data_IF_075132385726
#
_entry.id   IF_075132385726
#
_cell.length_a   1.000
_cell.length_b   1.000
_cell.length_c   1.000
_cell.angle_alpha   90.00
_cell.angle_beta   90.00
_cell.angle_gamma   90.00
#
_symmetry.space_group_name_H-M   'P 1'
#
loop_
_entity.id
_entity.type
_entity.pdbx_description
1 polymer ?
#
# COMPACT_ATOMS: atom_id res chain seq x y z
N UNK A 1 19.68 4.59 -0.90
CA UNK A 1 18.39 4.48 -0.57
C UNK A 1 17.60 5.06 -1.68
N UNK A 2 16.53 3.47 -1.69
CA UNK A 2 15.43 4.20 -3.05
C UNK A 2 13.87 4.28 -2.84
N UNK A 3 13.59 4.84 -3.44
CA UNK A 3 12.00 5.12 -3.41
C UNK A 3 11.38 4.37 -4.20
N UNK A 4 10.24 3.32 -3.86
CA UNK A 4 9.27 2.42 -4.91
C UNK A 4 8.00 3.25 -4.63
N UNK A 5 7.58 3.21 -6.10
CA UNK A 5 6.22 3.99 -6.42
C UNK A 5 4.87 2.62 -6.36
N UNK A 6 3.71 2.72 -6.42
CA UNK A 6 3.08 1.50 -6.17
C UNK A 6 1.52 2.57 -6.09
N UNK A 7 0.59 2.12 -7.22
CA UNK A 7 -0.56 2.22 -7.87
C UNK A 7 -1.67 1.18 -7.65
N UNK A 8 -2.85 1.58 -6.92
CA UNK A 8 -3.84 0.83 -6.88
C UNK A 8 -5.07 1.50 -7.43
N UNK A 9 -5.85 0.94 -8.29
CA UNK A 9 -7.19 1.41 -8.43
C UNK A 9 -8.15 0.19 -8.39
N UNK A 10 -9.05 0.02 -7.91
CA UNK A 10 -10.18 -0.77 -7.78
C UNK A 10 -11.43 -0.28 -7.36
N UNK A 11 -12.43 -1.43 -6.97
CA UNK A 11 -13.45 -1.12 -5.93
C UNK A 11 -13.40 -0.77 -4.35
N UNK A 12 -13.89 0.35 -3.98
CA UNK A 12 -14.09 0.56 -2.60
C UNK A 12 -13.84 -1.05 -2.03
N UNK A 13 -14.89 -1.75 -2.16
CA UNK A 13 -15.37 -3.19 -1.85
C UNK A 13 -13.94 -3.67 -1.56
N UNK A 14 -13.28 -4.08 -2.74
CA UNK A 14 -12.11 -4.98 -3.08
C UNK A 14 -10.93 -4.32 -1.94
N UNK A 15 -10.87 -2.75 -2.14
CA UNK A 15 -10.08 -2.54 -1.02
C UNK A 15 -10.16 -2.80 0.61
N UNK A 16 -12.19 -3.12 0.88
CA UNK A 16 -12.03 -2.93 2.14
C UNK A 16 -11.93 -4.22 2.62
N UNK A 17 -10.89 -5.64 1.64
CA UNK A 17 -11.06 -7.10 2.57
C UNK A 17 -9.79 -6.55 3.00
N UNK A 18 -9.95 -6.33 4.69
CA UNK A 18 -8.91 -6.06 5.60
C UNK A 18 -8.03 -6.96 5.77
N UNK A 19 -8.35 -7.96 5.67
CA UNK A 19 -7.60 -9.16 6.21
C UNK A 19 -6.27 -9.84 4.90
N UNK A 20 -6.08 -9.60 3.87
CA UNK A 20 -5.47 -9.84 3.04
C UNK A 20 -4.49 -8.03 2.84
N UNK A 21 -4.82 -7.33 3.84
CA UNK A 21 -4.02 -6.24 3.58
C UNK A 21 -3.29 -6.26 4.69
N UNK A 22 -3.35 -6.98 5.91
CA UNK A 22 -2.30 -7.37 6.97
C UNK A 22 -1.89 -8.69 6.90
N UNK A 23 -0.02 -8.70 7.24
CA UNK A 23 0.57 -10.19 7.54
C UNK A 23 -0.19 -10.79 8.58
N UNK A 24 -0.06 -11.91 8.38
CA UNK A 24 -0.34 -13.19 8.99
C UNK A 24 -0.03 -12.49 10.21
N UNK A 25 -0.27 -13.05 11.39
CA UNK A 25 -0.07 -13.33 12.88
C UNK A 25 1.51 -14.56 12.42
N UNK A 26 2.80 -13.82 13.60
CA UNK A 26 3.53 -14.57 13.16
C UNK A 26 3.37 -15.88 13.61
N UNK A 27 2.89 -16.45 15.13
CA UNK A 27 2.44 -17.06 15.85
C UNK A 27 0.59 -17.83 14.63
N UNK A 28 0.90 -19.55 14.24
CA UNK A 28 -0.18 -19.58 14.10
C UNK A 28 -1.23 -19.95 15.19
N UNK A 29 -2.34 -19.84 14.65
CA UNK A 29 -3.46 -20.09 15.69
C UNK A 29 -3.37 -21.78 16.22
N UNK A 30 -4.13 -21.96 17.17
CA UNK A 30 -4.30 -23.06 17.73
C UNK A 30 -4.59 -24.26 16.98
N UNK A 31 -4.60 -25.50 16.79
CA UNK A 31 -5.66 -26.84 16.08
C UNK A 31 -6.47 -26.76 16.44
N UNK A 32 -7.52 -27.02 15.69
CA UNK A 32 -8.99 -27.10 16.38
C UNK A 32 -9.54 -28.19 17.37
N UNK A 33 -10.13 -27.79 18.23
CA UNK A 33 -10.16 -28.49 19.49
C UNK A 33 -11.03 -30.06 18.77
N UNK A 34 -11.07 -30.29 17.94
CA UNK A 34 -12.09 -31.83 16.95
C UNK A 34 -12.81 -31.56 15.61
N UNK A 35 -13.50 -32.38 15.15
CA UNK A 35 -14.24 -32.29 13.91
C UNK A 35 -15.52 -31.33 13.85
N UNK A 36 -15.74 -30.91 15.33
CA UNK A 36 -17.03 -30.41 15.32
C UNK A 36 -16.86 -28.90 15.87
N UNK A 37 -15.14 -28.57 15.77
CA UNK A 37 -14.78 -27.43 15.43
C UNK A 37 -14.89 -26.31 14.44
N UNK A 38 -15.91 -26.03 14.23
CA UNK A 38 -16.25 -25.55 12.66
C UNK A 38 -15.60 -24.13 12.71
N UNK A 39 -15.29 -23.31 14.22
CA UNK A 39 -14.33 -21.68 14.82
C UNK A 39 -13.14 -22.09 14.11
N UNK A 40 -12.91 -23.17 14.99
CA UNK A 40 -11.07 -23.39 15.14
C UNK A 40 -10.63 -23.32 13.45
N UNK A 41 -11.36 -24.41 12.55
CA UNK A 41 -11.22 -24.79 11.72
C UNK A 41 -11.39 -23.61 10.57
N UNK A 42 -12.25 -22.70 10.30
CA UNK A 42 -12.30 -21.66 10.00
C UNK A 42 -11.31 -20.91 10.27
N UNK A 43 -10.55 -20.42 11.47
CA UNK A 43 -9.35 -20.06 11.64
C UNK A 43 -8.11 -20.19 11.37
N UNK A 44 -7.73 -21.57 11.08
CA UNK A 44 -6.73 -21.85 10.64
C UNK A 44 -6.43 -22.19 9.30
N UNK A 45 -8.35 -22.06 8.27
CA UNK A 45 -8.26 -21.54 7.45
C UNK A 45 -7.75 -20.62 6.68
N UNK A 46 -8.18 -19.48 7.23
CA UNK A 46 -8.20 -18.15 7.12
C UNK A 46 -6.53 -17.37 7.38
N UNK A 47 -5.91 -18.42 8.06
CA UNK A 47 -4.50 -18.06 8.34
C UNK A 47 -4.08 -18.64 7.37
N UNK A 48 -3.99 -19.53 7.05
CA UNK A 48 -3.45 -20.55 5.41
C UNK A 48 -3.77 -19.10 4.57
N UNK A 49 -4.68 -18.57 4.24
CA UNK A 49 -5.40 -18.40 3.04
C UNK A 49 -4.31 -16.89 2.99
N UNK A 50 -4.46 -16.21 4.46
CA UNK A 50 -3.60 -15.12 4.53
C UNK A 50 -2.31 -14.79 4.40
N UNK A 51 -1.62 -15.88 4.80
CA UNK A 51 -0.12 -16.59 4.49
C UNK A 51 0.21 -16.41 3.54
N UNK A 52 -0.60 -17.00 2.38
CA UNK A 52 -0.31 -17.22 0.70
C UNK A 52 -0.60 -16.50 0.02
N UNK A 53 -1.38 -15.56 0.66
CA UNK A 53 -2.04 -14.79 -0.47
C UNK A 53 -1.53 -13.05 -0.42
N UNK A 54 -1.18 -12.72 0.98
CA UNK A 54 -0.54 -11.34 1.67
C UNK A 54 0.67 -11.06 0.80
N UNK A 55 1.57 -12.16 0.60
CA UNK A 55 2.84 -11.63 0.24
C UNK A 55 2.63 -11.27 -1.58
N UNK A 56 1.45 -12.28 -2.40
CA UNK A 56 1.54 -11.45 -3.65
C UNK A 56 0.82 -11.02 -4.32
N UNK A 57 -0.98 -10.68 -3.54
CA UNK A 57 -2.25 -9.60 -3.81
C UNK A 57 -1.72 -8.32 -3.61
N UNK A 58 -2.24 -7.91 -5.33
CA UNK A 58 -1.73 -6.40 -5.15
C UNK A 58 -2.69 -5.49 -4.98
N UNK A 59 -3.39 -6.01 -3.80
CA UNK A 59 -4.00 -4.76 -2.51
C UNK A 59 -3.07 -4.07 -1.29
N UNK A 60 -3.29 -2.70 -1.76
CA UNK A 60 -2.53 -1.53 -0.78
C UNK A 60 -2.56 -2.40 0.62
N UNK A 61 -1.62 -2.42 1.36
CA UNK A 61 -1.42 -3.10 2.40
C UNK A 61 -1.94 -1.70 4.08
N UNK A 62 -2.27 -2.17 5.00
CA UNK A 62 -2.47 -1.10 5.90
C UNK A 62 -0.86 -0.44 6.42
N UNK A 63 -0.41 -1.13 6.89
CA UNK A 63 0.75 -0.33 7.00
C UNK A 63 1.86 -0.16 5.38
N UNK A 64 2.16 0.97 5.14
CA UNK A 64 2.76 1.21 3.68
C UNK A 64 4.22 0.37 3.86
N UNK A 65 5.12 0.38 4.60
CA UNK A 65 6.43 -0.70 4.68
C UNK A 65 6.08 -1.75 3.86
N UNK A 66 5.05 -2.35 3.90
CA UNK A 66 4.62 -4.08 3.70
C UNK A 66 4.25 -3.80 1.93
N UNK A 67 4.41 -2.84 1.32
CA UNK A 67 4.61 -3.12 -0.06
C UNK A 67 5.39 -3.58 -0.55
N UNK A 68 7.02 -3.57 0.56
CA UNK A 68 8.26 -3.97 -0.11
C UNK A 68 8.36 -5.35 -0.08
N UNK A 69 7.28 -5.62 0.88
CA UNK A 69 7.23 -7.77 0.83
C UNK A 69 6.62 -8.13 -0.58
N UNK A 70 5.81 -7.04 -0.97
CA UNK A 70 4.80 -7.31 -2.07
C UNK A 70 6.05 -7.60 -3.56
N UNK A 71 5.77 -8.39 -4.46
CA UNK A 71 6.30 -8.48 -5.35
C UNK A 71 6.93 -7.41 -6.46
N UNK A 72 8.02 -7.33 -6.85
CA UNK A 72 8.87 -6.19 -7.46
C UNK A 72 7.87 -6.09 -8.94
N UNK A 73 6.99 -6.62 -9.21
CA UNK A 73 6.31 -6.69 -10.55
C UNK A 73 5.37 -5.32 -10.12
N UNK A 74 4.96 -5.11 -9.15
CA UNK A 74 3.97 -4.32 -8.47
C UNK A 74 4.18 -2.83 -8.17
N UNK A 75 6.11 -2.43 -8.67
CA UNK A 75 6.69 -1.21 -8.53
C UNK A 75 6.27 -0.85 -10.05
N UNK A 76 5.63 0.59 -10.05
CA UNK A 76 5.67 1.37 -10.82
C UNK A 76 6.31 1.85 -11.19
N UNK A 77 7.77 2.15 -10.52
CA UNK A 77 8.55 3.29 -10.42
C UNK A 77 9.74 2.60 -9.81
N UNK A 78 11.33 3.06 -9.76
CA UNK A 78 12.13 3.30 -8.70
C UNK A 78 12.85 4.87 -8.83
N UNK A 79 13.04 5.61 -7.89
CA UNK A 79 14.32 6.34 -7.58
C UNK A 79 15.01 6.54 -6.75
N UNK A 80 15.93 7.30 -6.89
CA UNK A 80 17.19 7.73 -5.63
C UNK A 80 17.57 8.86 -4.84
N UNK A 81 16.11 9.49 -5.71
CA UNK A 81 16.03 10.85 -5.05
C UNK A 81 14.31 11.60 -5.05
N UNK A 82 14.44 11.96 -3.84
CA UNK A 82 13.05 12.41 -3.35
C UNK A 82 12.07 12.92 -3.99
N UNK A 83 13.13 13.94 -5.14
CA UNK A 83 11.88 15.16 -5.64
C UNK A 83 11.14 14.30 -6.90
N UNK A 84 11.75 13.04 -7.37
CA UNK A 84 11.60 12.70 -8.68
C UNK A 84 10.53 11.67 -8.42
N UNK A 85 10.74 10.98 -7.62
CA UNK A 85 9.41 9.98 -6.90
C UNK A 85 8.31 10.85 -6.24
N UNK A 86 8.59 11.89 -6.06
CA UNK A 86 7.18 12.94 -5.52
C UNK A 86 6.62 14.05 -6.77
N UNK A 87 7.64 13.94 -7.65
CA UNK A 87 7.17 14.26 -9.01
C UNK A 87 6.24 12.98 -9.64
N UNK A 88 7.11 11.98 -9.87
CA UNK A 88 5.88 10.69 -9.87
C UNK A 88 4.63 10.95 -9.89
N UNK A 89 5.06 11.46 -8.45
CA UNK A 89 3.37 11.44 -7.23
C UNK A 89 2.64 12.10 -8.02
N UNK A 90 3.11 13.52 -8.16
CA UNK A 90 2.20 14.65 -9.10
C UNK A 90 1.77 14.14 -10.40
N UNK A 91 2.38 13.83 -11.32
CA UNK A 91 1.92 13.02 -12.28
C UNK A 91 0.84 12.09 -11.94
N UNK A 92 0.97 11.35 -11.23
CA UNK A 92 -0.42 10.71 -11.21
C UNK A 92 -1.06 10.99 -10.63
N UNK A 93 -1.27 12.33 -9.47
CA UNK A 93 -1.88 13.04 -8.82
C UNK A 93 -2.81 13.72 -10.38
N UNK A 94 -2.59 14.52 -10.74
CA UNK A 94 -2.97 15.28 -12.14
C UNK A 94 -3.32 14.33 -12.99
N UNK A 95 -2.80 13.47 -13.08
CA UNK A 95 -3.28 12.14 -14.59
C UNK A 95 -5.02 11.56 -13.76
N UNK A 96 -5.25 11.44 -12.58
CA UNK A 96 -6.25 11.03 -12.01
C UNK A 96 -7.30 12.05 -11.42
N UNK A 97 -6.86 13.31 -11.16
CA UNK A 97 -7.66 14.80 -10.94
C UNK A 97 -9.03 14.93 -11.36
N UNK A 98 -9.58 14.67 -13.09
CA UNK A 98 -10.46 14.84 -13.50
C UNK A 98 -11.65 13.49 -12.59
N UNK A 99 -10.99 12.65 -12.26
CA UNK A 99 -11.85 11.45 -12.02
C UNK A 99 -12.06 11.86 -10.00
N UNK A 100 -11.91 12.62 -9.89
CA UNK A 100 -11.79 12.52 -8.12
C UNK A 100 -13.25 12.84 -7.94
N UNK A 101 -13.74 12.45 -6.93
CA UNK A 101 -15.52 11.96 -7.11
C UNK A 101 -15.43 13.69 -5.85
N UNK A 102 -14.32 14.24 -4.94
CA UNK A 102 -14.88 15.60 -4.70
C UNK A 102 -13.80 16.44 -5.18
N UNK A 103 -14.13 18.01 -5.17
CA UNK A 103 -14.13 18.64 -5.67
C UNK A 103 -12.34 19.47 -4.81
N UNK A 104 -12.30 19.02 -3.64
CA UNK A 104 -11.52 19.42 -3.03
C UNK A 104 -10.20 19.07 -3.16
N UNK A 105 -10.80 17.42 -3.64
CA UNK A 105 -9.25 16.70 -4.01
C UNK A 105 -8.89 16.65 -5.33
N UNK A 106 -9.74 17.82 -6.28
CA UNK A 106 -9.50 18.12 -7.62
C UNK A 106 -8.54 19.57 -7.62
N UNK A 107 -8.40 19.97 -6.35
CA UNK A 107 -7.93 21.35 -5.87
C UNK A 107 -6.40 21.29 -6.27
N UNK A 108 -5.99 21.89 -7.28
CA UNK A 108 -4.58 21.78 -8.01
C UNK A 108 -3.33 22.38 -6.95
N UNK A 109 -4.35 23.55 -5.63
CA UNK A 109 -3.43 23.39 -4.69
C UNK A 109 -3.69 22.57 -3.74
N UNK A 110 -4.39 21.67 -3.65
CA UNK A 110 -3.99 21.08 -2.72
C UNK A 110 -3.29 19.70 -3.30
N UNK A 111 -3.26 19.37 -4.18
CA UNK A 111 -2.46 18.26 -5.33
C UNK A 111 -0.94 18.96 -4.96
N UNK A 112 -0.72 20.17 -4.97
CA UNK A 112 0.81 20.60 -5.03
C UNK A 112 1.16 20.95 -3.38
N UNK A 113 0.60 20.93 -2.90
CA UNK A 113 0.65 20.57 -1.22
C UNK A 113 1.20 19.34 -0.71
N UNK A 114 0.24 18.26 -1.23
CA UNK A 114 0.34 16.76 -1.05
C UNK A 114 1.78 16.34 -1.74
N UNK A 115 2.09 16.97 -3.06
CA UNK A 115 3.68 16.61 -3.60
C UNK A 115 4.81 17.01 -2.67
N UNK A 116 4.51 18.96 -1.96
CA UNK A 116 5.54 19.13 -1.41
C UNK A 116 5.85 18.33 0.37
N UNK A 117 4.27 18.13 0.38
CA UNK A 117 4.55 16.88 1.52
C UNK A 117 4.94 15.97 1.43
N UNK A 118 5.31 14.99 0.18
CA UNK A 118 5.66 13.97 0.26
C UNK A 118 7.47 13.98 -0.20
N UNK A 119 7.90 15.19 -0.86
CA UNK A 119 9.00 15.08 -0.87
C UNK A 119 9.58 15.53 0.70
N UNK A 120 9.27 16.14 1.42
CA UNK A 120 9.93 16.40 2.55
C UNK A 120 9.91 15.39 3.55
N UNK A 121 8.76 14.31 3.13
CA UNK A 121 8.67 12.96 4.28
C UNK A 121 9.75 12.03 3.38
N UNK A 122 10.07 12.30 2.37
CA UNK A 122 10.67 10.94 1.86
C UNK A 122 12.30 11.41 2.04
N UNK A 123 12.49 12.81 2.32
CA UNK A 123 13.57 13.35 2.32
C UNK A 123 14.21 12.95 3.82
N UNK A 124 12.94 12.81 4.61
CA UNK A 124 13.07 12.02 6.32
C UNK A 124 13.40 10.44 6.36
N UNK A 125 13.20 9.88 5.57
CA UNK A 125 13.63 8.15 5.32
C UNK A 125 11.82 7.94 5.31
N UNK A 126 10.53 8.98 5.56
CA UNK A 126 9.41 8.12 5.78
C UNK A 126 8.79 8.02 4.80
N UNK A 127 7.55 6.94 4.52
CA UNK A 127 6.89 6.55 3.46
C UNK A 127 5.25 7.60 3.19
N UNK A 128 5.25 7.32 1.84
CA UNK A 128 3.89 8.32 1.53
C UNK A 128 3.10 7.33 1.33
N UNK A 129 1.48 7.60 1.63
CA UNK A 129 0.10 6.70 1.36
C UNK A 129 -1.03 7.48 1.07
N UNK A 130 -1.59 7.74 -0.14
CA UNK A 130 -2.27 8.47 -0.08
C UNK A 130 -3.96 7.89 -0.72
N UNK A 131 -5.12 8.29 -0.22
CA UNK A 131 -6.28 7.59 -0.92
C UNK A 131 -7.43 8.30 -1.30
N UNK A 132 -7.83 7.84 -2.60
CA UNK A 132 -8.62 9.03 -2.70
C UNK A 132 -9.99 8.33 -3.86
N UNK A 133 -11.20 8.66 -3.86
CA UNK A 133 -12.42 8.01 -4.08
C UNK A 133 -12.44 8.88 -5.50
N UNK A 134 -12.76 7.81 -6.48
CA UNK A 134 -12.99 7.93 -8.10
C UNK A 134 -14.30 8.22 -7.90
N UNK A 135 -14.59 7.96 -9.32
CA UNK A 135 -16.67 7.67 -9.70
C UNK A 135 -16.62 6.03 -8.77
N UNK A 136 -17.59 6.69 -8.24
CA UNK A 136 -18.08 5.17 -7.45
C UNK A 136 -18.24 4.35 -8.38
N UNK A 137 -18.14 3.11 -7.85
CA UNK A 137 -17.48 2.36 -6.55
C UNK A 137 -15.82 2.35 -6.51
N UNK A 138 -15.41 3.66 -7.21
CA UNK A 138 -14.02 2.94 -8.04
C UNK A 138 -13.10 4.25 -6.62
N UNK A 139 -12.04 3.24 -6.38
CA UNK A 139 -10.56 4.03 -5.25
C UNK A 139 -9.10 4.00 -5.55
N UNK A 140 -8.68 5.02 -5.85
CA UNK A 140 -7.37 5.18 -6.23
C UNK A 140 -6.54 4.81 -4.34
N UNK A 141 -5.51 4.48 -4.60
CA UNK A 141 -4.13 4.65 -3.75
C UNK A 141 -2.99 4.32 -4.46
N UNK A 142 -2.40 5.45 -4.08
CA UNK A 142 -0.89 6.24 -4.12
C UNK A 142 0.09 6.11 -3.09
N UNK A 143 1.44 5.05 -3.12
CA UNK A 143 2.13 5.17 -2.38
C UNK A 143 3.68 5.04 -2.65
N UNK A 144 4.45 6.00 -1.53
CA UNK A 144 5.84 5.77 -2.15
C UNK A 144 6.49 5.20 -1.19
N UNK A 145 7.43 4.64 -1.42
CA UNK A 145 7.52 3.49 -0.12
C UNK A 145 9.68 4.02 0.16
N UNK A 146 10.15 4.24 1.24
CA UNK A 146 11.61 3.98 1.33
C UNK A 146 11.80 3.17 1.64
N UNK A 147 13.24 2.25 0.88
CA UNK A 147 13.40 0.73 1.01
C UNK A 147 14.22 0.57 2.24
N UNK A 148 15.63 1.42 2.57
CA UNK A 148 16.65 1.40 3.55
C UNK A 148 16.82 2.60 3.52
N UNK A 149 17.70 2.90 4.77
CA UNK A 149 16.60 2.14 6.21
C UNK A 149 15.45 3.51 5.53
N UNK A 150 14.57 2.17 6.44
CA UNK A 150 12.76 2.69 6.04
C UNK A 150 12.45 2.79 8.19
N UNK A 151 12.27 4.47 7.91
CA UNK A 151 11.62 4.80 9.40
C UNK A 151 10.37 3.63 10.31
N UNK A 152 9.38 3.48 9.02
CA UNK A 152 8.18 2.54 9.43
C UNK A 152 8.00 1.04 9.69
N UNK A 153 9.75 0.49 9.93
CA UNK A 153 10.01 -0.56 10.34
C UNK A 153 11.42 -1.24 9.36
N UNK A 154 12.12 -1.57 10.62
CA UNK A 154 13.71 -2.09 9.17
C UNK A 154 13.46 -3.42 8.82
N UNK A 155 12.26 -4.33 8.42
CA UNK A 155 12.36 -5.46 8.14
C UNK A 155 11.99 -5.93 6.68
N UNK A 156 11.72 -5.34 6.04
CA UNK A 156 11.12 -5.62 4.08
C UNK A 156 12.47 -5.02 3.63
N UNK A 157 13.36 -6.11 3.12
CA UNK A 157 14.13 -5.63 1.83
C UNK A 157 14.15 -4.88 1.15
N UNK A 158 14.63 -4.21 0.29
CA UNK A 158 14.41 -3.30 -1.08
C UNK A 158 13.96 -4.37 -2.16
N UNK A 159 12.97 -4.23 -2.84
CA UNK A 159 12.61 -5.55 -4.10
C UNK A 159 13.70 -5.60 -5.41
N UNK A 160 15.05 -4.64 -5.43
CA UNK A 160 15.58 -4.05 -6.49
C UNK A 160 17.17 -4.95 -6.08
N UNK A 161 17.13 -6.11 -4.97
CA UNK A 161 18.02 -6.71 -4.51
C UNK A 161 18.14 -8.23 -4.84
#
# INVERSE_FOLDING_TARGET
MHYHGYLWTGSKKRFDEEALRRPPQPDPPPAPAGDDDTAGKRLVERYREVRTEFPVVDLPPLETAYWLVKPGRLVRGTWDEPKEAAQWLGEQLAAYAPRFASETDRDTTRLAILVSSATERLERGGDVSHGFYLERPSFLSLALVCCSPNQAGPEPECPLR
#
